data_IF_438466866903
#
_entry.id   IF_438466866903
#
_cell.length_a   1.000
_cell.length_b   1.000
_cell.length_c   1.000
_cell.angle_alpha   90.00
_cell.angle_beta   90.00
_cell.angle_gamma   90.00
#
_symmetry.space_group_name_H-M   'P 1'
#
loop_
_entity.id
_entity.type
_entity.pdbx_description
1 polymer ?
#
# COMPACT_ATOMS: atom_id res chain seq x y z
N UNK A 1 -8.66 30.28 -19.66
CA UNK A 1 -8.05 29.44 -20.48
C UNK A 1 -8.03 28.45 -19.13
N UNK A 2 -8.76 27.89 -18.54
CA UNK A 2 -9.79 26.90 -18.57
C UNK A 2 -9.56 25.31 -19.29
N UNK A 3 -8.88 24.38 -18.78
CA UNK A 3 -9.61 23.05 -18.99
C UNK A 3 -10.67 22.70 -17.64
N UNK A 4 -11.49 22.14 -18.32
CA UNK A 4 -12.71 21.61 -17.66
C UNK A 4 -12.21 20.49 -17.23
N UNK A 5 -11.93 19.92 -16.33
CA UNK A 5 -12.83 18.94 -15.58
C UNK A 5 -13.83 18.22 -15.75
N UNK A 6 -14.43 17.47 -16.61
CA UNK A 6 -15.67 16.97 -17.11
C UNK A 6 -16.66 16.73 -15.76
N UNK A 7 -17.42 17.34 -15.20
CA UNK A 7 -18.97 16.58 -15.13
C UNK A 7 -19.16 15.40 -15.83
N UNK A 8 -19.18 14.20 -15.24
CA UNK A 8 -19.89 13.22 -16.06
C UNK A 8 -21.39 12.43 -15.33
N UNK A 9 -22.65 13.59 -16.06
CA UNK A 9 -23.86 13.59 -15.48
C UNK A 9 -24.14 11.95 -15.45
N UNK A 10 -24.76 11.31 -14.34
CA UNK A 10 -25.67 10.42 -14.45
C UNK A 10 -27.30 11.03 -13.67
N UNK A 11 -27.61 11.20 -14.69
CA UNK A 11 -29.36 11.75 -14.62
C UNK A 11 -29.73 10.39 -14.29
N UNK A 12 -30.75 10.12 -13.34
CA UNK A 12 -31.76 9.36 -13.38
C UNK A 12 -32.20 7.80 -13.17
N UNK A 13 -31.75 7.55 -12.22
CA UNK A 13 -32.23 6.12 -11.46
C UNK A 13 -33.15 6.13 -10.09
N UNK A 14 -34.54 6.59 -10.06
CA UNK A 14 -35.03 6.35 -8.41
C UNK A 14 -34.83 4.89 -8.21
N UNK A 15 -33.84 5.25 -7.17
CA UNK A 15 -33.31 3.76 -6.35
C UNK A 15 -34.38 3.54 -5.05
N UNK A 16 -34.65 2.18 -5.05
CA UNK A 16 -35.67 1.86 -3.66
C UNK A 16 -34.74 1.85 -2.68
N UNK A 17 -35.36 2.19 -1.70
CA UNK A 17 -34.41 2.30 -0.57
C UNK A 17 -34.38 0.30 -0.30
N UNK A 18 -32.61 0.10 -0.28
CA UNK A 18 -32.06 -0.64 -0.11
C UNK A 18 -31.05 -0.41 1.30
N UNK A 19 -31.53 -1.15 2.32
CA UNK A 19 -30.61 -1.08 3.48
C UNK A 19 -29.55 -1.20 3.39
N UNK A 20 -28.75 -0.04 3.54
CA UNK A 20 -27.62 0.68 3.83
C UNK A 20 -26.92 0.06 5.14
N UNK A 21 -25.70 -0.61 4.87
CA UNK A 21 -24.73 -0.77 6.36
C UNK A 21 -24.13 -1.96 6.48
N UNK A 22 -22.63 -2.30 5.75
CA UNK A 22 -21.70 -3.10 5.62
C UNK A 22 -20.09 -2.76 5.41
N UNK A 23 -19.88 -1.51 4.75
CA UNK A 23 -18.32 -0.81 4.09
C UNK A 23 -18.24 0.21 5.39
N UNK A 24 -19.39 0.33 6.04
CA UNK A 24 -19.62 1.67 7.16
C UNK A 24 -18.60 0.83 8.06
N UNK A 25 -18.17 0.05 8.21
CA UNK A 25 -17.50 -1.11 8.99
C UNK A 25 -15.90 -0.59 9.14
N UNK A 26 -15.72 -0.25 8.51
CA UNK A 26 -13.88 0.08 8.36
C UNK A 26 -13.69 1.55 7.95
N UNK A 27 -12.55 1.81 8.78
CA UNK A 27 -12.23 3.42 7.60
C UNK A 27 -11.06 3.47 6.70
N UNK A 28 -11.43 4.52 5.71
CA UNK A 28 -10.56 4.01 4.41
C UNK A 28 -9.32 5.06 4.54
N UNK A 29 -8.58 4.77 3.95
CA UNK A 29 -7.10 5.62 3.89
C UNK A 29 -6.49 5.61 2.13
N UNK A 30 -6.27 6.90 1.94
CA UNK A 30 -5.93 7.32 0.88
C UNK A 30 -4.24 7.34 0.62
N UNK A 31 -3.48 6.73 0.12
CA UNK A 31 -1.62 7.22 0.03
C UNK A 31 -1.99 7.94 -1.23
N UNK A 32 -0.98 9.25 -0.90
CA UNK A 32 -0.94 9.79 -2.19
C UNK A 32 0.89 10.58 -1.78
N UNK A 33 1.86 9.73 -2.87
CA UNK A 33 3.29 9.91 -3.37
C UNK A 33 3.48 11.34 -4.37
N UNK A 34 4.18 12.18 -3.47
CA UNK A 34 4.42 13.63 -4.15
C UNK A 34 5.67 13.52 -5.06
N UNK A 35 4.66 13.86 -6.11
CA UNK A 35 5.46 13.64 -7.49
C UNK A 35 6.96 15.43 -7.59
N UNK A 36 6.91 16.11 -6.94
CA UNK A 36 8.06 16.25 -6.87
C UNK A 36 8.34 17.61 -5.76
N UNK A 37 9.56 17.79 -5.37
CA UNK A 37 10.40 18.80 -4.95
C UNK A 37 9.84 19.38 -3.41
N UNK A 38 8.80 19.10 -3.09
CA UNK A 38 8.45 19.53 -1.39
C UNK A 38 7.81 18.79 -1.01
N UNK A 39 7.40 17.36 -1.35
CA UNK A 39 7.45 16.21 -0.85
C UNK A 39 6.61 15.91 0.57
N UNK A 40 5.65 16.50 0.33
CA UNK A 40 4.34 16.21 1.64
C UNK A 40 3.68 15.25 1.15
N UNK A 41 3.61 14.05 2.47
CA UNK A 41 2.70 12.84 2.63
C UNK A 41 1.33 13.02 3.32
N UNK A 42 0.33 12.71 2.32
CA UNK A 42 -1.10 12.72 2.69
C UNK A 42 -1.68 11.50 2.75
N UNK A 43 -2.31 11.65 4.30
CA UNK A 43 -3.14 10.57 4.34
C UNK A 43 -4.35 11.24 4.65
N UNK A 44 -5.28 10.79 3.85
CA UNK A 44 -6.92 10.99 3.60
C UNK A 44 -8.25 9.94 3.92
N UNK A 45 -8.80 10.42 4.93
CA UNK A 45 -9.71 9.42 5.93
C UNK A 45 -10.84 9.66 4.71
N UNK A 46 -11.49 8.68 4.08
CA UNK A 46 -12.31 8.82 2.89
C UNK A 46 -13.97 8.29 3.02
N UNK A 47 -14.81 8.86 2.88
CA UNK A 47 -16.31 8.22 2.87
C UNK A 47 -16.32 6.63 2.47
N UNK A 48 -16.16 5.47 3.77
CA UNK A 48 -16.17 4.12 2.68
C UNK A 48 -17.73 4.07 2.21
N UNK A 49 -18.61 4.99 2.04
CA UNK A 49 -19.80 5.05 0.91
C UNK A 49 -19.70 5.71 -0.43
N UNK A 50 -18.57 6.35 -0.34
CA UNK A 50 -17.89 7.01 -1.72
C UNK A 50 -16.56 7.56 -1.49
N UNK A 51 -15.97 6.79 -1.97
CA UNK A 51 -14.35 7.00 -1.60
C UNK A 51 -13.61 8.24 -2.27
N UNK A 52 -14.30 9.04 -3.37
CA UNK A 52 -14.06 10.43 -3.60
C UNK A 52 -14.59 11.50 -2.63
N UNK A 53 -15.47 10.98 -1.79
CA UNK A 53 -15.53 11.89 -0.80
C UNK A 53 -14.53 12.42 0.44
N UNK A 54 -13.78 13.10 0.69
CA UNK A 54 -12.66 13.33 1.48
C UNK A 54 -12.91 13.34 3.09
N UNK A 55 -13.08 13.00 3.84
CA UNK A 55 -13.98 13.51 5.40
C UNK A 55 -12.70 14.06 5.94
N UNK A 56 -11.65 13.53 5.68
CA UNK A 56 -10.36 14.34 6.53
C UNK A 56 -8.89 14.76 5.74
N UNK A 57 -8.43 15.47 5.59
CA UNK A 57 -6.83 15.34 5.23
C UNK A 57 -6.33 15.81 5.72
N UNK A 58 -4.69 14.98 6.39
CA UNK A 58 -3.93 15.29 6.88
C UNK A 58 -2.56 15.18 6.48
N UNK A 59 -1.67 16.35 6.29
CA UNK A 59 -0.21 16.27 6.10
C UNK A 59 0.67 15.96 7.35
N UNK A 60 1.00 14.36 6.94
CA UNK A 60 1.54 13.41 8.26
C UNK A 60 3.14 13.83 8.27
N UNK A 61 3.93 13.87 6.89
CA UNK A 61 5.18 14.29 6.89
C UNK A 61 5.43 15.56 5.77
N UNK A 62 6.87 16.00 5.70
CA UNK A 62 7.50 16.72 4.31
C UNK A 62 8.80 15.63 4.40
N UNK A 63 8.58 14.90 2.83
CA UNK A 63 10.14 14.27 2.51
C UNK A 63 11.12 15.13 2.55
N UNK A 64 12.00 15.23 3.53
CA UNK A 64 13.41 16.47 3.11
C UNK A 64 14.52 15.72 3.75
N UNK A 65 15.97 15.70 3.60
CA UNK A 65 16.93 14.15 4.11
C UNK A 65 16.86 14.92 5.61
N UNK A 66 16.44 16.44 6.39
CA UNK A 66 16.28 16.34 7.95
C UNK A 66 14.95 15.54 8.33
N UNK A 67 14.02 15.25 7.33
CA UNK A 67 12.68 14.44 8.19
C UNK A 67 12.86 12.99 8.05
N UNK A 68 13.80 12.63 7.48
CA UNK A 68 14.29 11.32 7.22
C UNK A 68 15.22 10.94 8.16
N UNK A 69 16.18 11.89 8.56
CA UNK A 69 17.14 11.87 9.82
C UNK A 69 16.48 11.83 11.05
N UNK A 70 15.50 12.95 11.42
CA UNK A 70 14.93 12.79 12.20
C UNK A 70 14.13 11.29 12.14
N UNK A 71 13.24 10.25 11.64
CA UNK A 71 12.69 9.38 11.73
C UNK A 71 13.51 8.35 11.89
N UNK A 72 14.93 8.51 11.61
CA UNK A 72 16.67 7.51 11.66
C UNK A 72 16.31 6.39 10.87
N UNK A 73 16.06 6.80 9.96
CA UNK A 73 15.87 5.73 8.39
C UNK A 73 17.00 5.45 8.08
N UNK A 74 17.12 4.04 7.98
CA UNK A 74 18.16 3.32 7.55
C UNK A 74 17.95 2.46 6.70
N UNK A 75 18.53 2.53 5.92
CA UNK A 75 18.38 1.25 4.40
C UNK A 75 19.11 -0.14 4.84
N UNK A 76 18.01 -1.28 4.70
CA UNK A 76 18.61 -2.29 4.97
C UNK A 76 20.28 -2.53 3.67
N UNK A 77 21.30 -2.98 4.53
CA UNK A 77 22.69 -3.15 3.91
C UNK A 77 22.17 -3.37 2.24
N UNK A 78 22.42 -5.21 2.21
CA UNK A 78 22.01 -5.57 1.55
C UNK A 78 21.00 -5.11 0.14
N UNK A 79 20.20 -3.97 0.47
CA UNK A 79 18.94 -3.90 -0.51
C UNK A 79 19.63 -3.32 -1.85
N UNK A 80 19.62 -3.47 -2.53
CA UNK A 80 19.96 -3.25 -4.30
C UNK A 80 18.64 -3.12 -4.84
N UNK A 81 17.56 -2.15 -5.70
CA UNK A 81 16.94 -2.31 -7.01
C UNK A 81 17.04 -3.86 -7.70
N UNK A 82 16.10 -4.91 -7.55
CA UNK A 82 16.57 -5.73 -8.58
C UNK A 82 16.51 -5.02 -10.04
N UNK A 83 16.31 -4.08 -10.45
CA UNK A 83 15.91 -3.76 -11.79
C UNK A 83 17.24 -3.12 -12.18
N UNK A 84 17.16 -1.58 -11.49
CA UNK A 84 18.08 -0.77 -11.99
C UNK A 84 19.67 -0.68 -11.04
N UNK A 85 20.08 -1.89 -9.95
CA UNK A 85 20.82 -1.67 -8.85
C UNK A 85 21.45 -0.45 -8.25
N UNK A 86 20.03 0.47 -8.22
CA UNK A 86 20.45 1.63 -7.13
C UNK A 86 20.12 1.50 -6.09
N UNK A 87 20.17 2.47 -5.24
CA UNK A 87 19.04 2.42 -3.59
C UNK A 87 17.93 3.56 -4.01
N UNK A 88 17.21 2.93 -3.03
CA UNK A 88 15.66 3.61 -3.18
C UNK A 88 15.41 5.14 -3.63
N UNK A 89 14.33 5.62 -4.57
CA UNK A 89 14.26 6.80 -4.83
C UNK A 89 13.61 7.34 -3.88
N UNK A 90 13.19 9.06 -4.17
CA UNK A 90 12.49 9.36 -2.57
C UNK A 90 11.13 9.28 -2.96
N UNK A 91 10.76 9.01 -3.93
CA UNK A 91 9.06 8.44 -4.21
C UNK A 91 8.29 7.17 -3.28
N UNK A 92 10.24 5.98 -3.33
CA UNK A 92 9.74 4.58 -2.87
C UNK A 92 9.73 5.04 -1.60
N UNK A 93 10.20 5.94 -0.49
CA UNK A 93 10.42 6.32 0.53
C UNK A 93 9.06 6.52 0.85
N UNK A 94 8.60 7.44 -0.22
CA UNK A 94 7.55 8.47 0.60
C UNK A 94 6.24 7.66 0.09
N UNK A 95 5.92 6.59 -0.75
CA UNK A 95 5.42 5.09 -0.74
C UNK A 95 4.95 4.58 0.57
N UNK A 96 6.33 3.77 1.20
CA UNK A 96 6.68 3.18 2.17
C UNK A 96 5.93 4.38 3.04
N UNK A 97 6.50 5.40 3.47
CA UNK A 97 6.29 6.11 4.79
C UNK A 97 4.96 6.55 4.72
N UNK A 98 4.10 6.50 3.73
CA UNK A 98 2.69 6.87 3.37
C UNK A 98 1.77 5.52 3.97
N UNK A 99 2.54 4.35 3.52
CA UNK A 99 1.67 3.06 4.00
C UNK A 99 2.15 3.13 5.50
N UNK A 100 3.12 3.27 6.19
CA UNK A 100 3.90 2.78 7.55
C UNK A 100 3.16 4.14 8.25
N UNK A 101 2.40 5.78 8.29
CA UNK A 101 2.29 6.32 8.88
C UNK A 101 0.66 5.92 9.18
N UNK A 102 0.10 4.94 7.89
CA UNK A 102 -1.28 4.86 7.99
C UNK A 102 -1.39 3.62 9.29
N UNK A 103 -0.39 2.74 9.37
CA UNK A 103 0.03 1.71 10.03
C UNK A 103 -0.35 2.30 11.47
N UNK A 104 0.50 3.39 11.53
CA UNK A 104 0.66 3.47 13.00
C UNK A 104 -0.60 4.14 13.64
N UNK A 105 -1.44 4.79 12.23
CA UNK A 105 -2.62 5.36 12.85
C UNK A 105 -3.27 4.72 13.17
N UNK A 106 -3.78 3.53 12.33
CA UNK A 106 -4.47 2.53 12.46
C UNK A 106 -4.48 1.55 14.42
N UNK A 107 -3.06 1.55 14.75
CA UNK A 107 -2.62 0.85 15.62
C UNK A 107 -3.21 2.31 16.95
N UNK A 108 -2.59 3.76 16.76
CA UNK A 108 -2.87 4.91 17.66
C UNK A 108 -4.58 4.70 18.20
N UNK A 109 -5.27 4.49 16.58
CA UNK A 109 -6.67 4.70 17.01
C UNK A 109 -7.63 3.75 17.23
N UNK A 110 -7.03 2.27 17.35
CA UNK A 110 -7.39 0.94 17.76
C UNK A 110 -8.52 0.69 16.48
N UNK A 111 -8.60 0.98 15.00
CA UNK A 111 -9.39 1.03 14.33
C UNK A 111 -8.64 -0.77 13.82
N UNK A 112 -9.73 -1.44 13.81
CA UNK A 112 -10.29 -2.70 14.22
C UNK A 112 -9.92 -3.62 12.61
N UNK A 113 -10.46 -2.73 11.15
CA UNK A 113 -9.79 -3.41 10.30
C UNK A 113 -10.19 -1.67 9.65
N UNK A 114 -9.15 -1.32 8.31
CA UNK A 114 -9.32 -0.37 7.74
C UNK A 114 -9.16 -1.29 5.91
N UNK A 115 -9.19 0.01 4.88
CA UNK A 115 -9.24 -0.07 3.53
C UNK A 115 -7.79 0.41 2.62
N UNK A 116 -6.72 0.30 2.75
CA UNK A 116 -5.65 1.58 2.13
C UNK A 116 -6.41 0.74 0.59
N UNK A 117 -5.49 2.41 -0.07
CA UNK A 117 -5.72 2.88 -1.16
C UNK A 117 -4.59 3.88 -1.68
N UNK A 118 -4.59 3.51 -2.91
CA UNK A 118 -3.54 4.11 -3.85
C UNK A 118 -4.21 5.23 -4.40
N UNK A 119 -3.89 6.42 -4.75
CA UNK A 119 -4.45 7.20 -5.39
C UNK A 119 -4.61 7.56 -6.51
N UNK A 120 -4.36 6.69 -7.66
CA UNK A 120 -4.52 6.04 -8.89
C UNK A 120 -4.75 4.82 -9.37
N UNK A 121 -6.14 4.25 -8.67
CA UNK A 121 -6.64 3.28 -8.72
C UNK A 121 -8.30 3.27 -9.67
N UNK A 122 -8.54 2.22 -10.25
CA UNK A 122 -10.03 2.08 -10.45
C UNK A 122 -10.41 1.11 -10.07
N UNK A 123 -11.35 1.14 -9.58
CA UNK A 123 -12.72 0.23 -8.81
C UNK A 123 -13.05 -0.70 -10.16
N UNK A 124 -13.93 -1.95 -9.66
CA UNK A 124 -14.34 -3.14 -10.60
C UNK A 124 -15.99 -2.43 -10.35
N UNK A 125 -16.62 -2.71 -11.38
CA UNK A 125 -18.43 -2.50 -11.12
C UNK A 125 -18.66 -3.84 -10.02
N UNK A 126 -19.48 -2.81 -9.24
CA UNK A 126 -19.55 -3.27 -7.99
C UNK A 126 -18.77 -3.42 -6.53
N UNK A 127 -18.19 -2.80 -6.88
CA UNK A 127 -16.86 -2.73 -6.07
C UNK A 127 -17.06 -3.37 -4.65
N UNK A 128 -18.28 -2.22 -4.28
CA UNK A 128 -18.65 -2.63 -2.69
C UNK A 128 -19.32 -3.57 -2.14
N UNK A 129 -19.89 -4.33 -3.18
CA UNK A 129 -20.75 -5.65 -2.83
C UNK A 129 -19.43 -6.71 -3.23
N UNK A 130 -18.91 -6.55 -4.13
CA UNK A 130 -17.91 -7.57 -4.05
C UNK A 130 -16.92 -7.75 -2.64
N UNK A 131 -16.52 -6.35 -2.38
CA UNK A 131 -15.60 -6.30 -0.93
C UNK A 131 -16.89 -6.88 0.58
N UNK A 132 -17.88 -6.22 0.21
CA UNK A 132 -19.11 -6.63 1.29
C UNK A 132 -19.08 -8.45 1.27
N UNK A 133 -19.15 -9.02 0.23
CA UNK A 133 -19.37 -10.38 0.19
C UNK A 133 -18.25 -11.14 0.28
N UNK A 134 -16.87 -10.67 -0.18
CA UNK A 134 -15.57 -10.94 0.05
C UNK A 134 -15.39 -11.04 1.98
N UNK A 135 -15.61 -10.09 2.52
CA UNK A 135 -15.59 -10.40 4.39
C UNK A 135 -16.90 -10.97 4.86
N UNK A 136 -17.95 -11.24 4.36
CA UNK A 136 -18.98 -12.14 4.98
C UNK A 136 -18.18 -13.41 4.54
N UNK A 137 -17.38 -13.64 3.57
CA UNK A 137 -16.92 -15.11 3.25
C UNK A 137 -15.90 -15.62 4.17
N UNK A 138 -15.22 -14.45 4.98
CA UNK A 138 -13.82 -14.61 5.72
C UNK A 138 -14.56 -14.86 6.72
N UNK A 139 -15.48 -13.99 7.71
CA UNK A 139 -16.59 -14.29 8.79
C UNK A 139 -16.74 -15.99 8.85
N UNK A 140 -17.46 -16.13 7.71
CA UNK A 140 -18.39 -17.18 7.35
C UNK A 140 -17.20 -18.40 7.87
N UNK A 141 -16.25 -18.46 6.98
CA UNK A 141 -14.62 -19.24 7.14
C UNK A 141 -14.38 -19.35 8.40
N UNK A 142 -14.22 -18.11 9.23
CA UNK A 142 -13.84 -18.01 10.09
C UNK A 142 -11.90 -17.91 9.69
N UNK A 143 -12.21 -17.31 9.02
CA UNK A 143 -10.49 -17.34 8.41
C UNK A 143 -9.61 -16.36 9.55
N UNK A 144 -8.51 -16.53 10.05
CA UNK A 144 -7.73 -15.79 10.99
C UNK A 144 -6.96 -14.89 9.53
N UNK A 145 -6.76 -13.47 9.75
CA UNK A 145 -6.32 -13.03 8.42
C UNK A 145 -5.93 -11.36 9.21
N UNK A 146 -4.48 -11.04 8.31
CA UNK A 146 -4.04 -9.88 8.71
C UNK A 146 -4.36 -8.75 7.69
N UNK A 147 -4.01 -9.34 6.39
CA UNK A 147 -4.11 -8.24 4.96
C UNK A 147 -4.50 -9.18 4.27
N UNK A 148 -5.64 -8.40 3.61
CA UNK A 148 -6.14 -9.28 2.24
C UNK A 148 -5.74 -7.85 1.10
N UNK A 149 -5.46 -8.27 0.14
CA UNK A 149 -4.90 -7.65 -1.38
C UNK A 149 -6.66 -7.32 -1.73
N UNK A 150 -6.73 -6.18 -2.89
CA UNK A 150 -7.66 -6.19 -3.35
C UNK A 150 -7.33 -5.41 -4.95
N UNK A 151 -6.11 -4.91 -5.04
CA UNK A 151 -5.46 -4.62 -5.94
C UNK A 151 -3.86 -5.26 -5.84
N UNK A 152 -3.57 -6.01 -6.57
CA UNK A 152 -1.60 -5.66 -6.88
C UNK A 152 -1.69 -6.60 -8.19
N UNK A 153 -0.28 -6.56 -8.70
CA UNK A 153 0.78 -7.24 -9.68
C UNK A 153 0.72 -8.96 -9.37
N UNK A 154 0.31 -9.66 -9.57
CA UNK A 154 0.84 -11.29 -9.12
C UNK A 154 2.01 -11.09 -10.27
N UNK A 155 2.97 -12.06 -9.46
CA UNK A 155 4.33 -12.70 -10.24
C UNK A 155 4.35 -13.42 -10.33
N UNK A 156 2.91 -14.64 -9.95
CA UNK A 156 2.99 -15.84 -10.65
C UNK A 156 1.78 -16.13 -11.03
N UNK A 157 1.83 -17.44 -12.34
CA UNK A 157 0.95 -17.63 -12.66
C UNK A 157 -0.30 -17.99 -12.09
N UNK A 158 -0.48 -18.90 -11.24
CA UNK A 158 -0.94 -19.74 -10.25
C UNK A 158 -1.45 -19.79 -8.92
N UNK A 159 -2.09 -19.55 -7.89
CA UNK A 159 -2.26 -19.39 -6.65
C UNK A 159 -3.17 -19.94 -6.12
N UNK A 160 -3.20 -20.96 -5.32
CA UNK A 160 -4.34 -22.20 -4.53
C UNK A 160 -5.31 -21.14 -3.77
N UNK A 161 -6.09 -21.95 -3.84
CA UNK A 161 -7.87 -21.31 -3.28
C UNK A 161 -7.67 -21.62 -1.90
N UNK A 162 -7.89 -20.69 -0.98
CA UNK A 162 -8.56 -21.18 0.44
C UNK A 162 -9.58 -21.95 0.62
N UNK A 163 -9.07 -22.97 1.10
CA UNK A 163 -10.24 -24.09 1.38
C UNK A 163 -11.94 -23.72 1.31
N UNK A 164 -13.01 -23.56 1.07
CA UNK A 164 -14.04 -23.43 0.99
C UNK A 164 -14.53 -21.98 0.25
N UNK A 165 -13.11 -21.44 -0.06
CA UNK A 165 -13.60 -20.12 -0.51
C UNK A 165 -13.77 -20.34 -1.96
N UNK A 166 -14.72 -18.64 -2.61
CA UNK A 166 -15.00 -18.56 -3.69
C UNK A 166 -14.41 -17.07 -4.28
N UNK A 167 -13.73 -16.30 -3.34
CA UNK A 167 -13.43 -15.04 -3.71
C UNK A 167 -12.53 -14.77 -2.84
N UNK A 168 -11.40 -15.41 -2.41
CA UNK A 168 -9.84 -15.91 -1.65
C UNK A 168 -9.06 -16.50 -2.23
N UNK A 169 -7.19 -16.23 -2.51
CA UNK A 169 -6.40 -17.16 -2.33
C UNK A 169 -5.25 -16.60 -1.86
N UNK A 170 -4.42 -17.87 -1.10
CA UNK A 170 -3.48 -17.49 -0.60
C UNK A 170 -2.25 -17.03 -1.82
N UNK A 171 -2.55 -15.81 -1.38
CA UNK A 171 -1.44 -14.93 -1.97
C UNK A 171 0.05 -15.38 -1.98
N UNK A 172 0.47 -15.23 -2.94
CA UNK A 172 2.03 -15.46 -3.38
C UNK A 172 2.63 -14.00 -3.86
N UNK A 173 4.11 -14.20 -4.49
CA UNK A 173 4.93 -12.74 -4.14
C UNK A 173 4.05 -12.51 -5.73
N UNK A 174 4.15 -10.97 -4.99
CA UNK A 174 3.54 -9.39 -5.88
C UNK A 174 4.20 -8.09 -5.63
N UNK A 175 3.94 -7.51 -6.66
CA UNK A 175 4.46 -6.00 -6.56
C UNK A 175 3.06 -5.11 -6.56
N UNK A 176 3.35 -3.62 -6.60
CA UNK A 176 2.49 -2.65 -5.93
C UNK A 176 1.75 -3.30 -4.84
N UNK A 177 1.07 -1.70 -4.47
CA UNK A 177 0.32 -1.98 -3.53
C UNK A 177 -1.33 -1.35 -3.56
N UNK A 178 -1.60 -1.09 -4.52
CA UNK A 178 -3.09 -0.09 -5.37
C UNK A 178 -3.96 -0.59 -4.20
N UNK A 179 -4.08 -1.34 -3.61
CA UNK A 179 -5.17 -1.52 -2.72
C UNK A 179 -5.27 -2.67 -1.76
N UNK A 180 -5.42 -2.57 -0.02
CA UNK A 180 -5.60 -3.71 0.48
C UNK A 180 -6.31 -3.50 1.88
N UNK A 181 -6.74 -4.92 2.17
CA UNK A 181 -7.84 -4.55 3.95
C UNK A 181 -6.78 -4.67 4.83
N UNK A 182 -6.50 -4.48 6.30
CA UNK A 182 -5.67 -4.20 7.12
C UNK A 182 -6.02 -4.41 8.12
N UNK A 183 -6.03 -5.05 9.12
CA UNK A 183 -6.64 -5.41 10.52
C UNK A 183 -5.97 -5.01 11.51
N UNK A 184 -6.13 -4.36 12.89
CA UNK A 184 -4.88 -3.31 13.57
C UNK A 184 -4.31 -5.00 14.02
N UNK A 185 -4.12 -5.89 14.14
CA UNK A 185 -3.07 -6.94 14.48
C UNK A 185 -2.51 -7.13 13.15
N UNK A 186 -2.34 -6.77 11.80
CA UNK A 186 -1.82 -7.10 10.82
C UNK A 186 -1.00 -5.75 10.98
N UNK A 187 -1.20 -4.06 11.40
CA UNK A 187 -0.74 -3.02 11.56
C UNK A 187 0.42 -3.44 12.31
N UNK A 188 0.02 -3.85 13.60
CA UNK A 188 0.72 -4.24 14.66
C UNK A 188 2.10 -5.04 13.95
N UNK A 189 2.03 -6.37 13.24
CA UNK A 189 2.98 -7.02 13.30
C UNK A 189 3.75 -6.16 12.18
N UNK A 190 3.42 -5.46 11.56
CA UNK A 190 4.09 -4.48 9.80
C UNK A 190 4.59 -3.73 11.09
N UNK A 191 4.48 -3.07 12.24
CA UNK A 191 5.25 -2.10 12.48
C UNK A 191 6.40 -2.34 13.40
N UNK A 192 6.17 -3.49 13.90
CA UNK A 192 7.02 -4.48 15.20
C UNK A 192 8.55 -4.81 14.86
N UNK A 193 8.83 -5.27 13.59
CA UNK A 193 9.68 -5.14 12.42
C UNK A 193 10.98 -4.03 12.77
N UNK A 194 9.69 -3.09 13.15
CA UNK A 194 10.84 -1.64 13.31
C UNK A 194 11.30 -1.23 11.72
N UNK A 195 10.70 -1.27 10.44
CA UNK A 195 10.78 -1.32 9.17
C UNK A 195 11.71 0.21 8.85
N UNK A 196 11.63 1.26 9.52
CA UNK A 196 12.45 2.07 9.24
C UNK A 196 13.88 2.12 9.23
N UNK A 197 14.24 1.34 10.46
CA UNK A 197 15.64 0.45 10.57
C UNK A 197 16.14 -0.20 9.67
N UNK A 198 15.38 -0.87 8.35
CA UNK A 198 16.00 -1.40 7.31
C UNK A 198 15.13 -1.26 6.38
N UNK A 199 14.81 0.03 5.95
CA UNK A 199 14.25 0.60 4.76
C UNK A 199 14.71 -0.19 3.74
N UNK A 200 13.24 -1.01 2.82
CA UNK A 200 13.07 -1.06 1.12
C UNK A 200 11.62 -1.21 1.15
N UNK A 201 11.40 -0.87 -0.45
CA UNK A 201 10.13 -0.83 -1.34
C UNK A 201 9.24 -1.55 -0.42
N UNK A 202 8.09 -1.35 -0.22
CA UNK A 202 6.40 -1.28 0.60
C UNK A 202 6.31 -2.45 -0.08
N UNK A 203 6.21 -2.75 -1.68
CA UNK A 203 5.87 -4.14 -2.32
C UNK A 203 6.94 -5.18 -2.24
N UNK A 204 8.21 -5.02 -0.99
CA UNK A 204 9.06 -5.80 -0.99
C UNK A 204 8.84 -6.09 0.19
N UNK A 205 8.86 -5.62 1.35
CA UNK A 205 8.09 -5.54 2.59
C UNK A 205 7.38 -6.08 3.27
N UNK A 206 6.07 -6.17 2.53
CA UNK A 206 4.82 -7.11 3.07
C UNK A 206 5.59 -8.53 2.16
N UNK A 207 5.70 -8.46 1.29
CA UNK A 207 5.55 -10.17 0.62
C UNK A 207 6.82 -11.00 1.60
N UNK A 208 7.51 -10.20 2.09
CA UNK A 208 8.62 -10.53 3.00
C UNK A 208 8.15 -10.95 4.90
N UNK A 209 7.04 -10.30 4.78
CA UNK A 209 6.21 -11.16 6.19
C UNK A 209 5.41 -12.00 6.18
N UNK A 210 4.68 -12.16 4.92
CA UNK A 210 4.07 -13.06 4.41
C UNK A 210 4.67 -14.44 3.69
N UNK A 211 6.09 -14.46 4.05
CA UNK A 211 6.75 -15.21 3.97
C UNK A 211 6.51 -15.84 2.19
N UNK A 212 6.99 -14.90 1.42
CA UNK A 212 6.89 -15.41 -0.11
C UNK A 212 7.36 -14.50 -1.21
N UNK A 213 8.60 -13.59 -0.24
CA UNK A 213 9.21 -13.18 -1.12
C UNK A 213 10.63 -13.47 -1.52
N UNK A 214 11.06 -14.03 -2.85
CA UNK A 214 11.92 -14.69 -3.45
C UNK A 214 13.21 -14.67 -2.87
N UNK A 215 13.83 -13.76 -2.43
CA UNK A 215 15.43 -13.34 -2.13
C UNK A 215 15.58 -13.68 -1.08
N UNK A 216 15.83 -14.83 -0.17
CA UNK A 216 16.21 -15.51 1.37
C UNK A 216 17.21 -14.85 2.17
N UNK A 217 18.34 -13.94 1.16
CA UNK A 217 18.48 -12.77 1.96
C UNK A 217 17.94 -11.97 3.16
N UNK A 218 17.11 -11.27 2.04
CA UNK A 218 16.20 -10.24 2.39
C UNK A 218 15.53 -10.71 3.78
N UNK A 219 14.71 -11.89 3.67
CA UNK A 219 14.37 -12.06 4.72
C UNK A 219 14.99 -12.69 6.36
N UNK A 220 15.81 -12.80 5.87
CA UNK A 220 17.09 -12.61 7.24
C UNK A 220 16.88 -11.90 7.83
N UNK A 221 17.04 -10.36 7.93
CA UNK A 221 16.51 -9.26 8.12
C UNK A 221 15.37 -9.19 8.94
N UNK A 222 14.22 -9.95 8.73
CA UNK A 222 13.09 -10.00 9.21
C UNK A 222 12.16 -11.19 9.83
N UNK A 223 12.83 -12.04 10.85
CA UNK A 223 12.77 -12.92 11.57
C UNK A 223 11.47 -13.34 11.30
N UNK A 224 10.45 -12.49 12.31
CA UNK A 224 8.86 -12.77 12.54
C UNK A 224 8.30 -12.96 11.05
N UNK A 225 7.90 -13.69 10.13
CA UNK A 225 7.15 -13.72 9.24
C UNK A 225 5.95 -14.60 9.16
N UNK A 226 5.39 -13.59 10.20
CA UNK A 226 3.50 -14.26 10.65
C UNK A 226 2.63 -13.53 10.00
N UNK A 227 2.50 -12.62 9.50
CA UNK A 227 1.69 -12.23 8.31
C UNK A 227 0.90 -12.91 7.38
N UNK A 228 -0.47 -13.26 8.13
CA UNK A 228 -1.66 -13.98 7.38
C UNK A 228 -2.16 -13.12 6.14
N UNK A 229 -1.60 -12.98 5.07
CA UNK A 229 -1.64 -12.70 4.03
C UNK A 229 -2.57 -13.19 2.92
N UNK A 230 -3.69 -12.93 2.22
CA UNK A 230 -4.84 -13.36 1.20
C UNK A 230 -4.64 -12.28 0.17
N UNK A 231 -5.27 -12.83 -1.05
CA UNK A 231 -5.63 -11.82 -1.81
C UNK A 231 -6.97 -12.08 -2.66
N UNK A 232 -7.93 -11.34 -2.69
CA UNK A 232 -9.15 -11.37 -3.81
C UNK A 232 -9.18 -11.92 -4.95
N UNK A 233 -9.83 -12.95 -5.52
CA UNK A 233 -9.84 -13.06 -6.86
C UNK A 233 -10.93 -13.49 -7.40
N UNK A 234 -11.41 -12.65 -8.02
CA UNK A 234 -10.77 -11.82 -8.79
C UNK A 234 -10.60 -10.43 -8.68
N UNK A 235 -9.67 -9.95 -8.69
CA UNK A 235 -9.00 -8.75 -7.98
C UNK A 235 -10.21 -7.43 -8.12
N UNK A 236 -10.20 -6.53 -7.40
CA UNK A 236 -10.82 -5.60 -7.21
C UNK A 236 -10.78 -4.29 -7.64
N UNK A 237 -9.39 -4.30 -7.30
CA UNK A 237 -8.63 -2.83 -7.67
C UNK A 237 -7.76 -2.85 -9.44
N UNK A 238 -7.58 -2.16 -10.27
CA UNK A 238 -6.63 -2.31 -11.08
C UNK A 238 -6.03 -0.85 -11.28
N UNK A 239 -4.47 -0.80 -11.88
CA UNK A 239 -3.99 0.35 -12.05
C UNK A 239 -4.94 1.67 -12.78
N UNK A 240 -5.00 2.52 -12.89
CA UNK A 240 -5.45 3.56 -14.13
C UNK A 240 -4.56 3.06 -15.26
N UNK A 241 -3.47 3.43 -15.36
CA UNK A 241 -2.53 3.61 -16.35
C UNK A 241 -1.36 2.31 -16.02
N UNK A 242 -1.05 1.38 -17.42
CA UNK A 242 -0.45 0.39 -16.73
C UNK A 242 0.80 0.60 -17.45
N UNK A 243 1.92 0.29 -16.76
CA UNK A 243 3.40 0.03 -17.28
C UNK A 243 3.84 0.09 -18.76
N UNK A 244 4.04 1.42 -19.84
CA UNK A 244 4.70 1.16 -20.76
C UNK A 244 3.30 1.86 -21.55
N UNK A 245 2.36 2.49 -20.58
CA UNK A 245 1.14 2.88 -21.92
C UNK A 245 1.94 4.36 -22.49
N UNK A 246 1.07 4.67 -23.37
CA UNK A 246 1.89 6.23 -23.96
C UNK A 246 0.91 7.12 -22.81
N UNK A 247 2.05 8.33 -21.73
CA UNK A 247 1.99 9.10 -20.95
C UNK A 247 1.94 8.43 -19.40
N UNK A 248 2.23 6.89 -19.51
CA UNK A 248 2.40 6.42 -18.31
C UNK A 248 4.10 7.00 -17.80
N UNK A 249 4.08 8.27 -16.53
CA UNK A 249 4.79 8.48 -15.59
C UNK A 249 4.86 7.46 -14.08
N UNK A 250 5.68 7.23 -13.50
CA UNK A 250 5.60 6.51 -12.43
C UNK A 250 6.27 7.68 -11.78
N UNK A 251 5.19 8.30 -10.72
CA UNK A 251 5.79 9.23 -9.57
C UNK A 251 6.72 8.24 -8.54
N UNK A 252 7.00 7.24 -8.16
CA UNK A 252 7.97 6.60 -7.56
C UNK A 252 8.95 6.12 -8.57
N UNK A 253 9.31 5.66 -9.32
CA UNK A 253 10.60 5.32 -10.42
C UNK A 253 11.02 6.33 -10.95
N UNK A 254 10.25 7.64 -11.50
CA UNK A 254 11.48 8.37 -12.15
C UNK A 254 11.78 9.91 -11.33
N UNK A 255 11.62 9.06 -9.91
CA UNK A 255 12.09 10.83 -8.74
C UNK A 255 13.34 10.69 -8.28
N UNK A 256 14.07 11.42 -7.98
CA UNK A 256 15.58 11.65 -7.77
C UNK A 256 16.23 10.43 -6.68
N UNK A 257 17.37 9.92 -6.91
CA UNK A 257 17.84 8.94 -6.41
C UNK A 257 18.90 9.13 -4.87
N UNK A 258 18.59 8.77 -3.75
CA UNK A 258 19.58 9.32 -2.93
C UNK A 258 21.06 8.81 -3.15
N UNK A 259 21.57 10.15 -3.07
CA UNK A 259 23.33 9.23 -2.82
C UNK A 259 23.64 8.89 -1.70
N UNK A 260 24.47 7.82 -1.72
CA UNK A 260 24.92 7.44 -0.72
C UNK A 260 25.81 7.99 0.46
N UNK A 261 25.66 8.67 1.37
CA UNK A 261 26.93 9.14 2.04
C UNK A 261 28.38 8.86 1.61
N UNK A 262 29.13 8.94 1.08
CA UNK A 262 30.67 9.03 1.48
C UNK A 262 30.86 8.72 2.81
N UNK A 263 31.61 7.30 2.99
CA UNK A 263 32.33 7.08 3.89
C UNK A 263 33.71 8.11 3.99
N UNK A 264 34.03 8.71 5.00
CA UNK A 264 34.87 9.62 5.02
C UNK A 264 36.72 8.87 4.27
N UNK A 265 37.22 9.39 3.96
CA UNK A 265 38.76 8.73 3.95
C UNK A 265 39.56 9.85 4.21
N UNK A 266 40.06 9.87 5.26
CA UNK A 266 41.18 10.55 5.62
C UNK A 266 42.37 11.17 4.60
N UNK A 267 42.27 12.13 4.27
CA UNK A 267 44.07 12.59 3.81
C UNK A 267 44.20 13.02 4.99
N UNK A 268 45.37 12.38 5.64
CA UNK A 268 46.62 13.23 6.43
C UNK A 268 47.83 12.85 5.34
N UNK A 269 48.19 14.05 4.90
CA UNK A 269 49.41 14.49 4.29
C UNK A 269 50.48 14.88 5.04
N UNK A 270 51.59 15.25 4.80
CA UNK A 270 52.73 15.71 5.55
C UNK A 270 53.01 17.35 5.03
#
# INVERSE_FOLDING_TARGET
MTLLCGRQNFLGFKQASVKKREISKFACFQVSVPGDKKGKIHIVNVDPKDSGTVREKWEVRSLTDESMKELGIEFMPDYKDPYHKRAMTHGEIGCFLSHYFIWEKVVQNDEKVVMVLEDDVRFEPYFRHKVNALLKEVDTLKLSWDLIYLGRKRLVEKEDWVEGAKSLVHVAYSYWTLGYMLTNEGARKLLEQKPLKKLIPVDEYIPILFDKHPEEKWKQYFEKRNLLAFSAAPLLLYPTHYTGEAGYISDTENSSIIQKASTAEGHTEL
#
